data_IF_790127006948
#
_entry.id   IF_790127006948
#
_cell.length_a   1.000
_cell.length_b   1.000
_cell.length_c   1.000
_cell.angle_alpha   90.00
_cell.angle_beta   90.00
_cell.angle_gamma   90.00
#
_symmetry.space_group_name_H-M   'P 1'
#
loop_
_entity.id
_entity.type
_entity.pdbx_description
1 polymer ?
#
# COMPACT_ATOMS: atom_id res chain seq x y z
N UNK A 1 33.60 -4.80 -32.78
CA UNK A 1 32.47 -3.77 -33.13
C UNK A 1 31.82 -4.53 -34.60
N UNK A 2 32.48 -5.23 -35.69
CA UNK A 2 31.91 -6.17 -36.45
C UNK A 2 30.47 -6.74 -36.43
N UNK A 3 30.55 -7.63 -35.19
CA UNK A 3 29.55 -8.03 -35.39
C UNK A 3 28.13 -7.54 -34.59
N UNK A 4 28.11 -6.46 -33.47
CA UNK A 4 27.42 -5.53 -32.86
C UNK A 4 26.62 -4.61 -34.23
N UNK A 5 27.25 -3.91 -35.14
CA UNK A 5 26.73 -3.70 -36.46
C UNK A 5 26.12 -4.48 -37.72
N UNK A 6 26.47 -5.35 -37.55
CA UNK A 6 25.58 -6.91 -38.41
C UNK A 6 24.23 -6.79 -37.46
N UNK A 7 24.48 -7.21 -36.11
CA UNK A 7 23.29 -7.10 -35.28
C UNK A 7 22.11 -6.03 -35.56
N UNK A 8 22.76 -4.91 -35.21
CA UNK A 8 22.66 -3.31 -35.52
C UNK A 8 21.94 -3.03 -36.81
N UNK A 9 22.35 -3.94 -37.83
CA UNK A 9 22.01 -3.92 -39.15
C UNK A 9 20.50 -4.66 -39.42
N UNK A 10 20.46 -5.76 -38.86
CA UNK A 10 19.09 -6.50 -39.24
C UNK A 10 17.96 -5.72 -38.42
N UNK A 11 18.18 -4.97 -37.91
CA UNK A 11 17.05 -4.31 -36.89
C UNK A 11 17.26 -3.02 -38.17
N UNK A 12 15.76 -3.48 -39.35
CA UNK A 12 15.40 -2.16 -40.07
C UNK A 12 13.83 -2.55 -40.12
N UNK A 13 12.90 -1.60 -40.01
CA UNK A 13 12.01 -1.51 -40.71
C UNK A 13 10.66 -1.47 -39.73
N UNK A 14 10.77 -1.47 -38.68
CA UNK A 14 9.83 -0.50 -37.80
C UNK A 14 10.04 0.50 -36.93
N UNK A 15 9.82 1.67 -37.30
CA UNK A 15 10.04 2.85 -36.88
C UNK A 15 10.00 2.72 -35.07
N UNK A 16 11.23 2.33 -34.64
CA UNK A 16 11.97 1.65 -32.88
C UNK A 16 11.33 3.10 -31.94
N UNK A 17 11.93 4.47 -32.84
CA UNK A 17 11.20 5.69 -32.54
C UNK A 17 9.94 6.21 -32.39
N UNK A 18 9.38 5.49 -33.33
CA UNK A 18 7.05 6.11 -33.33
C UNK A 18 7.03 4.98 -32.22
N UNK A 19 7.00 3.33 -32.33
CA UNK A 19 6.62 2.70 -31.24
C UNK A 19 6.65 3.09 -29.87
N UNK A 20 8.16 3.20 -29.73
CA UNK A 20 8.36 3.72 -28.25
C UNK A 20 8.00 5.24 -27.80
N UNK A 21 7.71 5.84 -29.04
CA UNK A 21 7.35 7.30 -28.16
C UNK A 21 5.85 7.07 -27.99
N UNK A 22 4.84 6.37 -28.93
CA UNK A 22 3.56 5.97 -29.02
C UNK A 22 3.09 5.36 -27.73
N UNK A 23 4.07 4.11 -27.24
CA UNK A 23 3.79 3.63 -26.10
C UNK A 23 4.13 4.61 -24.84
N UNK A 24 5.30 5.95 -24.68
CA UNK A 24 5.85 6.52 -23.75
C UNK A 24 4.40 7.24 -23.62
N UNK A 25 3.94 8.16 -24.62
CA UNK A 25 2.42 8.70 -24.94
C UNK A 25 1.61 8.36 -24.28
N UNK A 26 1.01 7.06 -24.53
CA UNK A 26 -0.13 6.69 -23.93
C UNK A 26 -0.15 6.23 -22.18
N UNK A 27 1.25 5.50 -21.99
CA UNK A 27 1.59 5.48 -20.57
C UNK A 27 1.73 6.76 -20.11
N UNK A 28 2.28 8.20 -20.01
CA UNK A 28 2.09 9.13 -19.97
C UNK A 28 0.88 10.21 -19.68
N UNK A 29 -0.14 9.44 -20.21
CA UNK A 29 -1.59 9.85 -20.57
C UNK A 29 -2.78 9.16 -19.32
N UNK A 30 -1.81 7.83 -19.15
CA UNK A 30 -2.49 6.85 -17.90
C UNK A 30 -1.98 7.36 -16.31
N UNK A 31 -0.63 8.14 -16.52
CA UNK A 31 -0.01 8.11 -15.13
C UNK A 31 -0.23 9.47 -14.71
N UNK A 32 -0.50 10.68 -15.73
CA UNK A 32 -1.32 12.01 -15.94
C UNK A 32 -2.69 12.20 -15.23
N UNK A 33 -3.52 10.59 -15.50
CA UNK A 33 -4.92 11.07 -14.82
C UNK A 33 -4.58 10.19 -13.50
N UNK A 34 -4.06 9.22 -13.14
CA UNK A 34 -3.84 9.02 -12.01
C UNK A 34 -3.10 9.69 -10.81
N UNK A 35 -2.75 10.75 -11.48
CA UNK A 35 -1.79 11.45 -10.46
C UNK A 35 -2.90 12.70 -10.15
N UNK A 36 -3.54 13.25 -11.49
CA UNK A 36 -4.66 14.40 -11.09
C UNK A 36 -6.24 13.66 -10.15
N UNK A 37 -6.25 12.12 -10.02
CA UNK A 37 -6.95 11.56 -9.14
C UNK A 37 -6.15 11.53 -7.71
N UNK A 38 -4.42 10.98 -7.77
CA UNK A 38 -4.06 11.56 -6.62
C UNK A 38 -4.11 12.22 -5.71
N UNK A 39 -3.64 13.46 -6.29
CA UNK A 39 -3.34 14.55 -5.66
C UNK A 39 -5.00 15.62 -5.19
N UNK A 40 -5.67 14.57 -5.89
CA UNK A 40 -7.31 15.61 -5.96
C UNK A 40 -7.67 16.98 -6.60
N UNK A 41 -6.82 17.11 -7.75
CA UNK A 41 -6.72 17.87 -8.75
C UNK A 41 -8.54 17.42 -9.98
N UNK A 42 -8.89 16.31 -9.64
CA UNK A 42 -10.35 15.85 -10.33
C UNK A 42 -10.73 14.66 -9.57
N UNK A 43 -11.98 14.95 -9.37
CA UNK A 43 -13.13 13.98 -8.56
C UNK A 43 -13.07 12.48 -9.64
N UNK A 44 -12.87 11.70 -8.78
CA UNK A 44 -13.29 10.45 -9.55
C UNK A 44 -14.55 9.35 -8.62
N UNK A 45 -14.86 8.14 -8.85
CA UNK A 45 -15.93 7.67 -8.44
C UNK A 45 -14.96 6.22 -8.70
N UNK A 46 -15.74 5.12 -8.27
CA UNK A 46 -15.54 3.89 -8.12
C UNK A 46 -15.44 3.49 -9.77
N UNK A 47 -16.30 3.99 -10.70
CA UNK A 47 -15.97 3.45 -12.30
C UNK A 47 -14.85 3.77 -12.73
N UNK A 48 -14.12 5.48 -12.64
CA UNK A 48 -13.54 5.67 -13.16
C UNK A 48 -11.90 5.24 -12.67
N UNK A 49 -11.58 4.40 -11.71
CA UNK A 49 -10.40 3.56 -11.09
C UNK A 49 -10.56 2.44 -11.58
N UNK A 50 -12.17 1.57 -12.05
CA UNK A 50 -12.09 0.76 -12.70
C UNK A 50 -11.35 1.05 -14.33
N UNK A 51 -12.13 1.70 -14.93
CA UNK A 51 -11.34 2.28 -16.38
C UNK A 51 -9.55 2.64 -16.34
N UNK A 52 -9.21 3.09 -15.43
CA UNK A 52 -8.10 2.80 -15.33
C UNK A 52 -7.08 2.14 -15.24
N UNK A 53 -7.46 1.00 -14.56
CA UNK A 53 -6.91 -0.33 -13.76
C UNK A 53 -7.06 -1.19 -14.85
N UNK A 54 -8.35 -1.28 -15.96
CA UNK A 54 -8.55 -1.86 -16.77
C UNK A 54 -7.71 -0.89 -18.12
N UNK A 55 -7.70 -0.03 -18.82
CA UNK A 55 -6.68 0.59 -19.33
C UNK A 55 -5.28 -0.14 -18.98
N UNK A 56 -4.77 0.11 -17.96
CA UNK A 56 -3.51 -0.53 -17.96
C UNK A 56 -3.26 -1.72 -18.09
N UNK A 57 -4.12 -3.04 -17.53
CA UNK A 57 -3.93 -4.14 -17.99
C UNK A 57 -4.18 -4.60 -19.38
N UNK A 58 -4.52 -3.76 -20.22
CA UNK A 58 -5.12 -4.01 -21.65
C UNK A 58 -3.76 -3.02 -22.16
N UNK A 59 -2.90 -2.00 -21.47
CA UNK A 59 -1.58 -1.88 -22.31
C UNK A 59 -0.51 -2.91 -21.97
N UNK A 60 -0.16 -3.14 -20.80
CA UNK A 60 0.63 -4.15 -20.40
C UNK A 60 0.21 -5.66 -21.48
N UNK A 61 -1.06 -6.01 -21.81
CA UNK A 61 -1.12 -7.26 -22.43
C UNK A 61 -0.96 -7.01 -24.06
N UNK A 62 -1.57 -5.74 -24.37
CA UNK A 62 -0.92 -5.41 -26.00
C UNK A 62 0.27 -4.94 -26.05
N UNK A 63 1.33 -4.51 -25.35
CA UNK A 63 2.62 -4.40 -25.47
C UNK A 63 3.31 -5.12 -25.48
N UNK A 64 2.77 -6.36 -24.23
CA UNK A 64 3.37 -7.52 -23.76
C UNK A 64 5.08 -6.70 -22.60
N UNK A 65 4.46 -5.73 -21.91
CA UNK A 65 5.44 -5.20 -20.99
C UNK A 65 4.93 -5.21 -19.92
N UNK A 66 5.54 -4.93 -18.47
CA UNK A 66 5.09 -4.45 -16.95
C UNK A 66 5.36 -3.08 -16.82
N UNK A 67 4.21 -2.52 -16.33
CA UNK A 67 4.58 -1.28 -15.90
C UNK A 67 4.74 -1.76 -14.45
N UNK A 68 5.83 -0.37 -13.93
CA UNK A 68 6.25 -0.07 -12.34
C UNK A 68 5.19 -0.49 -11.53
N UNK A 69 6.04 -1.38 -10.63
CA UNK A 69 4.34 -1.59 -9.54
C UNK A 69 3.69 -0.38 -8.92
N UNK A 70 4.38 0.75 -8.69
CA UNK A 70 4.11 1.91 -8.05
C UNK A 70 3.11 2.22 -8.91
N UNK A 71 2.88 2.26 -9.97
CA UNK A 71 1.40 2.20 -10.82
C UNK A 71 0.04 1.94 -10.36
N UNK A 72 0.29 0.55 -9.99
CA UNK A 72 -0.53 -0.39 -9.32
C UNK A 72 -0.95 -0.11 -7.94
N UNK A 73 0.21 0.22 -7.19
CA UNK A 73 0.41 0.87 -5.62
C UNK A 73 -0.84 2.60 -5.54
N UNK A 74 -0.50 3.60 -6.48
CA UNK A 74 -1.54 4.57 -6.83
C UNK A 74 -3.13 4.18 -7.11
N UNK A 75 -3.10 3.27 -8.00
CA UNK A 75 -4.56 2.68 -8.05
C UNK A 75 -5.09 2.24 -7.02
N UNK A 76 -4.28 1.24 -6.00
CA UNK A 76 -5.33 0.76 -4.84
C UNK A 76 -5.22 2.04 -3.46
N UNK A 77 -4.37 2.83 -3.96
CA UNK A 77 -4.23 3.75 -3.27
C UNK A 77 -5.73 4.90 -3.67
N UNK A 78 -6.07 4.72 -4.56
CA UNK A 78 -7.02 5.51 -5.54
C UNK A 78 -8.30 4.51 -4.69
N UNK A 79 -8.56 3.71 -4.78
CA UNK A 79 -9.77 3.24 -3.80
C UNK A 79 -9.94 3.11 -2.14
N UNK A 80 -8.94 3.58 -1.68
CA UNK A 80 -8.43 3.84 -0.12
C UNK A 80 -8.77 5.34 0.24
N UNK A 81 -8.30 6.09 -0.78
CA UNK A 81 -8.62 7.48 -0.73
C UNK A 81 -10.49 7.61 -0.62
N UNK A 82 -10.77 6.66 -2.08
CA UNK A 82 -12.05 7.13 -2.06
C UNK A 82 -13.15 6.65 -1.39
N UNK A 83 -13.07 5.53 -0.03
CA UNK A 83 -13.17 5.24 1.06
C UNK A 83 -13.73 6.22 2.18
N UNK A 84 -12.88 7.34 2.59
CA UNK A 84 -12.31 8.32 2.93
C UNK A 84 -13.87 9.14 2.75
N UNK A 85 -14.32 9.14 1.47
CA UNK A 85 -15.50 10.17 0.66
C UNK A 85 -16.79 9.20 0.66
N UNK A 86 -16.54 8.38 0.64
CA UNK A 86 -17.84 7.32 0.53
C UNK A 86 -18.52 7.15 1.96
N UNK A 87 -19.93 7.68 1.74
CA UNK A 87 -20.91 7.70 3.15
C UNK A 87 -20.67 6.21 3.76
N UNK A 88 -20.54 6.55 4.96
CA UNK A 88 -20.44 5.20 6.06
C UNK A 88 -21.84 4.40 5.63
N UNK A 89 -23.00 4.91 5.15
CA UNK A 89 -24.13 4.04 5.44
C UNK A 89 -23.89 3.65 3.82
N UNK A 90 -22.75 3.32 2.94
CA UNK A 90 -22.75 2.44 1.40
C UNK A 90 -21.81 1.94 1.87
N UNK A 91 -21.71 0.64 2.24
CA UNK A 91 -20.99 -0.18 3.15
C UNK A 91 -20.54 -0.84 2.01
N UNK A 92 -21.19 -1.53 0.94
CA UNK A 92 -21.12 -2.45 -0.33
C UNK A 92 -19.71 -1.53 -0.88
N UNK A 93 -19.77 -0.55 -1.51
CA UNK A 93 -18.81 0.37 -2.36
C UNK A 93 -17.31 0.41 -1.60
N UNK A 94 -17.86 0.79 0.19
CA UNK A 94 -16.53 0.36 0.58
C UNK A 94 -16.02 -0.74 1.09
N UNK A 95 -16.92 -1.86 1.14
CA UNK A 95 -16.07 -3.12 1.11
C UNK A 95 -15.47 -3.52 -0.44
N UNK A 96 -16.43 -3.20 -1.34
CA UNK A 96 -15.46 -2.75 -3.13
C UNK A 96 -14.78 -2.60 -3.31
N UNK A 97 -14.33 -1.57 -2.20
CA UNK A 97 -12.54 -0.42 -2.83
C UNK A 97 -11.64 -1.16 -2.14
N UNK A 98 -11.95 -1.82 -1.04
CA UNK A 98 -10.73 -2.42 0.22
C UNK A 98 -10.61 -3.90 -0.41
N UNK A 99 -11.56 -4.79 -1.06
CA UNK A 99 -11.15 -5.88 -2.19
C UNK A 99 -10.15 -5.69 -3.30
N UNK A 100 -10.78 -4.50 -4.15
CA UNK A 100 -9.67 -4.52 -4.98
C UNK A 100 -8.64 -3.70 -4.78
N UNK A 101 -8.52 -3.10 -3.85
CA UNK A 101 -7.11 -2.86 -3.52
C UNK A 101 -6.23 -3.90 -3.24
N UNK A 102 -6.91 -5.04 -2.47
CA UNK A 102 -6.41 -5.94 -1.83
C UNK A 102 -5.66 -6.88 -2.98
N UNK A 103 -6.94 -7.02 -3.47
CA UNK A 103 -6.90 -7.84 -4.92
C UNK A 103 -5.10 -7.16 -6.09
N UNK A 104 -5.33 -6.07 -6.57
CA UNK A 104 -4.01 -5.64 -6.86
C UNK A 104 -2.73 -5.58 -6.11
N UNK A 105 -2.78 -5.34 -4.70
CA UNK A 105 -1.54 -5.83 -3.86
C UNK A 105 -1.09 -7.24 -4.02
N UNK A 106 -2.09 -8.85 -4.34
CA UNK A 106 -1.88 -9.60 -4.12
C UNK A 106 -1.13 -9.78 -5.78
N UNK A 107 -1.84 -9.38 -6.94
CA UNK A 107 -1.50 -9.53 -7.88
C UNK A 107 0.34 -9.30 -7.92
N UNK A 108 0.76 -7.49 -7.31
CA UNK A 108 1.53 -7.48 -7.47
C UNK A 108 2.76 -8.07 -6.97
N UNK A 109 2.55 -8.57 -5.38
CA UNK A 109 3.38 -9.28 -4.82
C UNK A 109 3.55 -11.09 -5.37
N UNK A 110 2.67 -10.98 -6.43
CA UNK A 110 3.24 -12.62 -7.12
C UNK A 110 4.09 -12.92 -8.47
N UNK A 111 4.36 -10.94 -8.85
CA UNK A 111 5.26 -10.63 -9.44
C UNK A 111 7.41 -10.70 -8.50
N UNK A 112 7.89 -10.76 -9.50
CA UNK A 112 9.34 -10.64 -9.11
C UNK A 112 9.60 -8.82 -8.64
N UNK A 113 10.08 -9.16 -7.66
CA UNK A 113 10.12 -7.18 -6.89
C UNK A 113 11.26 -7.20 -5.90
N UNK A 114 12.04 -5.67 -6.05
CA UNK A 114 12.98 -5.96 -4.82
C UNK A 114 12.48 -5.77 -3.95
N UNK A 115 13.30 -6.33 -2.85
CA UNK A 115 12.95 -6.27 -1.74
C UNK A 115 12.14 -5.49 -0.80
N UNK A 116 12.82 -3.70 -1.23
CA UNK A 116 12.80 -2.77 -0.96
C UNK A 116 11.34 -2.11 -1.16
N UNK A 117 11.06 -2.57 -2.76
CA UNK A 117 9.34 -2.01 -3.14
C UNK A 117 8.39 -3.67 -2.14
N UNK A 118 9.35 -4.86 -2.31
CA UNK A 118 7.94 -5.72 -1.99
C UNK A 118 7.86 -4.95 0.09
N UNK A 119 8.90 -4.81 0.48
CA UNK A 119 8.12 -4.22 2.22
C UNK A 119 6.98 -3.47 2.13
N UNK A 120 7.42 -2.36 1.40
CA UNK A 120 6.53 -1.33 0.74
C UNK A 120 5.22 -1.83 0.32
N UNK A 121 5.12 -2.76 -0.56
CA UNK A 121 3.82 -3.47 -0.96
C UNK A 121 3.41 -4.10 0.07
N UNK A 122 3.77 -4.72 0.94
CA UNK A 122 3.52 -5.59 2.36
C UNK A 122 3.11 -4.39 3.35
N UNK A 123 3.64 -3.44 3.12
CA UNK A 123 2.98 -2.49 4.65
C UNK A 123 1.84 -1.76 3.74
N UNK A 124 1.86 -1.39 2.68
CA UNK A 124 0.65 -1.06 1.61
C UNK A 124 -0.64 -1.80 2.41
N UNK A 125 -0.92 -3.10 1.71
CA UNK A 125 -1.40 -4.07 1.95
C UNK A 125 -1.88 -4.27 3.73
N UNK A 126 -1.14 -4.29 4.66
CA UNK A 126 -1.38 -4.35 5.59
C UNK A 126 -2.05 -3.03 6.12
N UNK A 127 -2.27 -1.96 5.87
CA UNK A 127 -2.47 -0.91 5.71
C UNK A 127 -4.13 -0.90 5.45
N UNK A 128 -4.40 -1.39 4.54
CA UNK A 128 -5.80 -1.75 3.67
C UNK A 128 -6.57 -2.12 4.54
N UNK A 129 -5.82 -4.30 4.65
CA UNK A 129 -6.66 -4.60 5.96
C UNK A 129 -7.05 -4.07 7.29
N UNK A 130 -5.68 -3.34 8.08
CA UNK A 130 -5.84 -2.20 9.29
C UNK A 130 -7.26 -1.77 9.68
N UNK A 131 -7.55 -1.18 8.10
CA UNK A 131 -8.69 -0.04 7.95
C UNK A 131 -10.42 -1.22 8.07
N UNK A 132 -9.93 -2.06 6.39
CA UNK A 132 -10.86 -3.39 6.38
C UNK A 132 -11.54 -3.96 7.45
N UNK A 133 -10.74 -4.21 8.46
CA UNK A 133 -11.38 -5.00 9.88
C UNK A 133 -12.30 -4.16 10.56
N UNK A 134 -12.68 -2.54 10.47
CA UNK A 134 -13.31 -1.93 10.95
C UNK A 134 -15.17 -2.51 10.24
N UNK A 135 -14.98 -2.66 9.22
CA UNK A 135 -16.25 -3.23 8.00
C UNK A 135 -16.77 -4.42 7.97
N UNK A 136 -15.58 -5.49 7.56
CA UNK A 136 -15.91 -6.93 7.51
C UNK A 136 -15.11 -7.54 7.81
N UNK A 137 -15.40 -8.70 8.33
CA UNK A 137 -14.73 -10.01 9.23
C UNK A 137 -12.89 -9.14 9.85
N UNK A 138 -13.99 -8.84 10.81
CA UNK A 138 -12.74 -8.20 11.96
C UNK A 138 -11.40 -8.45 12.01
N UNK A 139 -11.31 -10.41 12.76
CA UNK A 139 -10.35 -10.55 13.10
C UNK A 139 -9.66 -11.31 12.45
N UNK A 140 -10.11 -11.75 10.90
CA UNK A 140 -9.50 -12.31 9.74
C UNK A 140 -8.39 -10.48 9.20
N UNK A 141 -9.30 -10.08 9.04
CA UNK A 141 -8.39 -8.83 8.51
C UNK A 141 -7.35 -8.30 9.09
N UNK A 142 -7.32 -8.10 10.65
CA UNK A 142 -6.19 -7.95 11.59
C UNK A 142 -5.20 -8.93 11.28
N UNK A 143 -5.86 -10.35 10.96
CA UNK A 143 -4.08 -11.49 11.06
C UNK A 143 -3.91 -11.14 10.28
N UNK A 144 -3.93 -10.83 8.59
CA UNK A 144 -3.46 -10.73 7.63
C UNK A 144 -2.88 -9.12 7.72
N UNK A 145 -3.24 -8.30 8.49
CA UNK A 145 -2.40 -7.14 8.47
C UNK A 145 -1.42 -7.25 9.17
N UNK A 146 -1.22 -8.08 10.57
CA UNK A 146 -0.29 -8.30 11.25
C UNK A 146 0.65 -9.33 10.51
N UNK A 147 0.56 -10.09 9.65
CA UNK A 147 1.25 -10.44 8.92
C UNK A 147 2.56 -9.92 8.08
N UNK A 148 1.42 -9.01 7.32
CA UNK A 148 2.00 -8.00 6.22
C UNK A 148 3.15 -7.10 6.91
N UNK A 149 2.45 -6.63 7.92
CA UNK A 149 3.44 -5.91 9.05
C UNK A 149 4.88 -6.56 9.68
N UNK A 150 4.98 -7.74 9.99
CA UNK A 150 6.04 -8.88 10.56
C UNK A 150 6.16 -8.93 9.02
N UNK A 151 5.88 -8.97 8.04
CA UNK A 151 6.50 -9.71 6.88
C UNK A 151 7.64 -8.33 6.66
N UNK A 152 6.90 -6.89 6.46
CA UNK A 152 7.22 -5.69 5.73
C UNK A 152 8.93 -5.54 6.91
N UNK A 153 8.66 -5.79 8.05
CA UNK A 153 9.61 -5.27 9.47
C UNK A 153 10.62 -6.43 9.36
N UNK A 154 10.59 -7.84 8.36
CA UNK A 154 12.30 -8.08 8.40
C UNK A 154 12.91 -7.40 7.11
N UNK A 155 12.47 -6.38 6.70
CA UNK A 155 13.21 -5.60 5.57
C UNK A 155 13.46 -3.85 6.02
N UNK A 156 11.83 -3.81 6.43
CA UNK A 156 12.81 -1.85 7.12
C UNK A 156 12.69 -2.33 8.59
N UNK A 157 14.18 -2.30 9.36
CA UNK A 157 14.14 -2.41 10.36
C UNK A 157 15.04 -0.64 10.73
N UNK A 158 14.95 -0.87 12.37
CA UNK A 158 15.47 0.62 13.49
C UNK A 158 16.58 0.74 12.09
N UNK A 159 17.32 0.00 11.76
CA UNK A 159 18.72 0.78 11.22
C UNK A 159 18.80 1.31 10.33
N UNK A 160 17.57 0.50 9.51
CA UNK A 160 17.91 0.45 7.88
C UNK A 160 15.68 1.18 7.47
N UNK A 161 15.51 2.35 7.02
CA UNK A 161 14.08 2.53 6.83
C UNK A 161 13.53 2.98 8.32
N UNK A 162 14.53 3.22 9.15
CA UNK A 162 14.02 3.69 10.91
C UNK A 162 12.58 4.57 10.68
N UNK A 163 11.97 5.48 9.70
CA UNK A 163 11.13 6.21 9.68
C UNK A 163 9.33 5.27 9.37
N UNK A 164 9.86 4.59 8.15
CA UNK A 164 8.68 3.34 7.89
C UNK A 164 8.64 2.28 8.79
N UNK A 165 9.88 1.82 9.60
CA UNK A 165 10.18 0.76 10.62
C UNK A 165 8.99 1.21 11.60
N UNK A 166 9.35 2.68 11.90
CA UNK A 166 8.44 3.31 13.21
C UNK A 166 6.67 3.21 12.73
N UNK A 167 6.79 3.72 12.07
CA UNK A 167 5.30 3.62 10.85
C UNK A 167 4.57 2.51 11.23
N UNK A 168 5.03 0.89 10.49
CA UNK A 168 4.95 -0.27 10.51
C UNK A 168 5.08 -0.48 11.85
N UNK A 169 5.62 -0.14 13.25
CA UNK A 169 5.12 -0.35 14.22
C UNK A 169 4.23 -0.06 14.95
N UNK A 170 3.80 1.56 14.56
CA UNK A 170 2.46 2.08 14.88
C UNK A 170 1.41 1.16 14.42
N UNK A 171 1.84 1.04 13.68
CA UNK A 171 0.06 0.04 13.01
C UNK A 171 -0.01 -0.92 13.62
N UNK A 172 1.01 -1.89 13.80
CA UNK A 172 1.20 -3.13 14.07
C UNK A 172 0.66 -3.31 15.52
N UNK A 173 0.88 -2.37 16.35
CA UNK A 173 0.63 -1.49 17.62
C UNK A 173 -1.34 -1.26 17.79
N UNK A 174 -1.79 -0.98 16.43
CA UNK A 174 -3.00 -0.67 16.81
C UNK A 174 -3.62 -2.16 16.00
N UNK A 175 -3.04 -2.64 15.31
CA UNK A 175 -3.66 -4.07 14.57
C UNK A 175 -3.64 -5.16 15.99
N UNK A 176 -2.67 -4.93 16.65
CA UNK A 176 -2.84 -5.98 18.25
C UNK A 176 -3.95 -5.24 18.68
N UNK A 177 -3.83 -3.81 19.20
CA UNK A 177 -4.86 -3.41 20.16
C UNK A 177 -6.04 -3.77 19.81
N UNK A 178 -6.70 -3.29 18.46
CA UNK A 178 -7.67 -4.21 18.07
C UNK A 178 -8.06 -5.27 17.79
N UNK A 179 -7.27 -6.37 17.95
CA UNK A 179 -7.54 -7.38 17.76
C UNK A 179 -7.43 -8.13 19.35
N UNK A 180 -7.16 -7.37 20.55
CA UNK A 180 -7.26 -7.36 21.79
C UNK A 180 -8.84 -7.39 22.22
N UNK A 181 -9.12 -6.31 20.91
CA UNK A 181 -11.02 -6.28 21.93
C UNK A 181 -11.75 -7.40 21.16
N UNK A 182 -10.73 -8.37 20.13
CA UNK A 182 -12.03 -9.89 19.66
C UNK A 182 -11.43 -11.29 20.23
N UNK A 183 -9.93 -11.22 20.62
CA UNK A 183 -9.43 -12.51 21.27
C UNK A 183 -7.93 -12.07 22.16
N UNK A 184 -7.81 -13.23 22.57
CA UNK A 184 -6.35 -13.34 23.67
C UNK A 184 -5.95 -12.11 23.61
N UNK A 185 -6.64 -11.25 24.73
CA UNK A 185 -6.54 -9.87 25.12
C UNK A 185 -5.32 -9.53 26.06
N UNK A 186 -4.50 -9.98 26.75
CA UNK A 186 -3.67 -10.36 27.62
C UNK A 186 -2.38 -10.16 27.12
N UNK A 187 -2.26 -10.90 25.92
CA UNK A 187 -0.97 -11.31 24.58
C UNK A 187 -0.98 -10.50 23.81
N UNK A 188 -2.47 -9.81 22.95
CA UNK A 188 -2.35 -9.06 21.94
C UNK A 188 -2.14 -7.49 22.55
N UNK A 189 -2.62 -7.42 23.61
CA UNK A 189 -2.32 -5.64 24.32
C UNK A 189 -0.66 -5.96 24.84
N UNK A 190 -0.07 -6.66 25.03
CA UNK A 190 1.07 -6.48 25.55
C UNK A 190 2.41 -6.59 24.26
N UNK A 191 1.66 -7.08 22.84
CA UNK A 191 2.35 -7.20 21.63
C UNK A 191 2.38 -5.42 21.49
N UNK A 192 0.84 -4.68 21.69
CA UNK A 192 0.67 -3.64 20.90
C UNK A 192 1.85 -2.82 22.06
N UNK A 193 1.31 -2.77 22.96
CA UNK A 193 2.22 -1.95 24.10
C UNK A 193 3.94 -1.87 23.22
N UNK A 194 4.15 -3.14 23.51
CA UNK A 194 5.28 -3.37 22.85
C UNK A 194 5.86 -2.59 21.30
N UNK A 195 4.84 -2.92 20.73
CA UNK A 195 4.94 -2.25 19.14
C UNK A 195 5.13 -0.58 19.64
N UNK A 196 4.14 0.16 20.02
CA UNK A 196 4.24 1.43 20.13
C UNK A 196 5.78 1.96 20.70
N UNK A 197 5.72 1.13 21.76
CA UNK A 197 7.08 1.52 22.58
C UNK A 197 8.69 1.34 21.48
N UNK A 198 8.50 0.60 20.66
CA UNK A 198 9.32 0.53 19.32
C UNK A 198 9.14 1.80 18.52
N UNK A 199 7.87 2.04 18.33
CA UNK A 199 7.45 3.32 17.22
C UNK A 199 8.34 4.84 18.38
N UNK A 200 8.09 4.44 18.99
CA UNK A 200 8.93 5.90 20.05
C UNK A 200 10.52 5.64 20.40
N UNK A 201 10.90 5.11 20.17
CA UNK A 201 12.46 4.88 20.17
C UNK A 201 12.78 6.00 18.99
N UNK A 202 11.63 6.05 17.50
CA UNK A 202 12.48 6.83 16.55
C UNK A 202 11.91 8.07 16.46
N UNK A 203 10.40 8.17 16.61
CA UNK A 203 9.22 9.19 16.76
C UNK A 203 10.03 9.96 18.19
N UNK A 204 10.68 10.83 18.35
CA UNK A 204 10.70 11.24 19.61
C UNK A 204 9.94 12.62 20.19
N UNK A 205 9.91 13.68 21.19
CA UNK A 205 9.05 14.49 20.89
C UNK A 205 9.30 15.93 20.66
N UNK A 206 11.37 15.79 20.10
CA UNK A 206 11.48 17.07 19.85
C UNK A 206 11.64 16.86 18.19
N UNK A 207 12.26 15.96 17.47
CA UNK A 207 12.01 15.84 16.07
C UNK A 207 10.81 15.45 15.28
N UNK A 208 9.67 14.54 15.83
CA UNK A 208 8.85 14.45 15.50
C UNK A 208 7.59 14.55 16.71
N UNK A 209 7.05 15.82 17.03
CA UNK A 209 6.11 15.91 18.07
C UNK A 209 4.89 15.66 17.36
N UNK A 210 4.20 15.96 16.51
CA UNK A 210 3.45 15.17 16.02
C UNK A 210 2.89 13.55 16.15
N UNK A 211 3.86 12.95 15.28
CA UNK A 211 4.08 11.39 15.25
C UNK A 211 4.51 10.72 16.79
N UNK A 212 4.64 11.65 17.71
CA UNK A 212 5.22 11.18 19.13
C UNK A 212 3.66 11.11 20.07
N UNK A 213 2.91 12.68 20.10
CA UNK A 213 1.70 12.72 20.21
C UNK A 213 0.97 11.13 19.90
N UNK A 214 0.51 10.96 18.49
CA UNK A 214 -0.06 10.13 17.94
C UNK A 214 0.06 8.94 18.96
N UNK A 215 1.17 8.69 18.87
CA UNK A 215 1.66 7.16 19.11
C UNK A 215 1.36 7.05 20.59
N UNK A 216 1.56 7.83 21.47
CA UNK A 216 2.10 7.98 23.33
C UNK A 216 0.06 8.22 23.34
N UNK A 217 -0.95 9.03 22.53
CA UNK A 217 -2.31 8.24 22.90
C UNK A 217 -3.02 7.12 22.41
N UNK A 218 -1.85 6.47 21.49
CA UNK A 218 -2.66 5.18 21.21
C UNK A 218 -2.00 3.74 22.25
N UNK A 219 -0.84 4.32 22.78
CA UNK A 219 -0.55 3.44 24.09
C UNK A 219 -1.14 3.49 25.14
N UNK A 220 -1.32 5.18 25.80
CA UNK A 220 -2.37 5.53 26.55
C UNK A 220 -3.76 4.57 26.58
N UNK A 221 -4.60 4.81 25.66
CA UNK A 221 -5.61 3.99 25.47
C UNK A 221 -5.44 2.95 25.19
N UNK A 222 -4.25 1.74 24.55
CA UNK A 222 -3.84 0.18 25.36
C UNK A 222 -3.79 0.26 26.19
N UNK A 223 -2.61 1.15 27.26
CA UNK A 223 -2.69 0.88 29.05
C UNK A 223 -4.21 0.41 29.80
N UNK A 224 -5.22 1.00 28.92
CA UNK A 224 -6.70 1.32 30.06
C UNK A 224 -7.16 0.43 29.49
N UNK A 225 -6.94 -0.01 28.25
CA UNK A 225 -8.27 -0.93 27.63
C UNK A 225 -7.69 -2.23 28.14
N UNK A 226 -6.31 -2.57 28.36
CA UNK A 226 -5.57 -3.47 29.13
C UNK A 226 -5.68 -4.03 30.66
N UNK A 227 -6.26 -2.58 31.35
CA UNK A 227 -6.20 -3.06 32.34
C UNK A 227 -7.47 -2.97 33.10
N UNK A 228 -8.69 -2.80 32.13
CA UNK A 228 -9.93 -3.48 32.01
C UNK A 228 -9.73 -4.70 31.94
#
# INVERSE_FOLDING_TARGET
>A
MGEIVKEAKKVRSIPIVETYSNCLNRYQEILFKLYQYFFGVEEFIVRNINELYEKIEKFEKELNIKVPHNTYIIVASLYEKLVEKISWKNIKDIIYCFNSSIKIYHKILGVETDKKQKSRILMEKGNVHLKFAQYKSKKENLIEAIKAYEEALRIRTFYRFSIDYAMIQNNLGTAYRMLAEVECKSENCNKAIKAYKKALKVFSREEFPEFYLLIECNLEKTFIFCRD
#
